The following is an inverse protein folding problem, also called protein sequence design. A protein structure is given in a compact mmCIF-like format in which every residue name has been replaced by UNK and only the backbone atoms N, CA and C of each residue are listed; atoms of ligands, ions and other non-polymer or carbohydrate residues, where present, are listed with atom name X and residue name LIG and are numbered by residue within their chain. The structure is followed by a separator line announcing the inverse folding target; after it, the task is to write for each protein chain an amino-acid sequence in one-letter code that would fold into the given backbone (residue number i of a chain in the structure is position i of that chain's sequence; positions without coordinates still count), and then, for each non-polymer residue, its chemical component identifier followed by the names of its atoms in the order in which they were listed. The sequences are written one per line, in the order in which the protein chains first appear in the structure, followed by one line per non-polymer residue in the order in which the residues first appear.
data_IF_599322202519
#
_entry.id   IF_599322202519
#
_cell.length_a   1.000
_cell.length_b   1.000
_cell.length_c   1.000
_cell.angle_alpha   90.00
_cell.angle_beta   90.00
_cell.angle_gamma   90.00
#
_symmetry.space_group_name_H-M   'P 1'
#
loop_
_entity.id
_entity.type
_entity.pdbx_description
1 polymer ?
#
# COMPACT_ATOMS: atom_id res chain seq x y z
N UNK A 1 -13.94 -31.16 -26.58
CA UNK A 1 -13.89 -30.15 -26.91
C UNK A 1 -13.72 -29.07 -26.14
N UNK A 2 -13.53 -27.85 -26.26
CA UNK A 2 -12.56 -27.54 -25.04
C UNK A 2 -12.75 -26.68 -23.70
N UNK A 3 -12.44 -26.90 -22.12
CA UNK A 3 -12.87 -26.71 -20.91
C UNK A 3 -12.21 -25.46 -21.42
N UNK A 4 -12.66 -24.39 -21.82
CA UNK A 4 -11.71 -22.86 -22.16
C UNK A 4 -12.89 -21.61 -22.01
N UNK A 5 -13.86 -21.86 -21.70
CA UNK A 5 -14.91 -20.59 -21.14
C UNK A 5 -15.22 -20.09 -19.60
N UNK A 6 -14.29 -20.04 -18.68
CA UNK A 6 -14.46 -19.85 -17.53
C UNK A 6 -13.11 -19.02 -16.97
N UNK A 7 -12.37 -19.12 -17.07
CA UNK A 7 -11.25 -18.89 -16.85
C UNK A 7 -11.05 -17.56 -17.16
N UNK A 8 -11.50 -16.64 -17.74
CA UNK A 8 -10.81 -15.23 -18.23
C UNK A 8 -11.67 -14.63 -17.11
N UNK A 9 -13.00 -15.10 -17.12
CA UNK A 9 -14.27 -13.78 -16.57
C UNK A 9 -13.69 -14.22 -14.85
N UNK A 10 -13.17 -15.22 -14.49
CA UNK A 10 -12.62 -15.04 -12.99
C UNK A 10 -11.49 -14.57 -12.55
N UNK A 11 -10.01 -14.37 -13.99
CA UNK A 11 -9.09 -13.93 -13.97
C UNK A 11 -9.45 -12.62 -13.74
N UNK A 12 -10.25 -11.65 -14.59
CA UNK A 12 -10.58 -10.38 -14.67
C UNK A 12 -11.41 -10.21 -12.92
N UNK A 13 -12.00 -10.92 -12.96
CA UNK A 13 -12.48 -10.48 -11.26
C UNK A 13 -11.66 -10.94 -10.28
N UNK A 14 -10.40 -11.01 -10.78
CA UNK A 14 -8.99 -11.48 -9.34
C UNK A 14 -8.23 -9.78 -9.64
N UNK A 15 -8.34 -9.66 -10.50
CA UNK A 15 -7.87 -8.59 -11.01
C UNK A 15 -8.45 -7.55 -10.65
N UNK A 16 -9.66 -7.21 -10.59
CA UNK A 16 -10.35 -6.11 -10.02
C UNK A 16 -9.88 -6.22 -8.34
N UNK A 17 -10.18 -7.37 -7.70
CA UNK A 17 -10.40 -7.42 -6.20
C UNK A 17 -9.10 -6.73 -5.65
N UNK A 18 -7.84 -7.45 -6.80
CA UNK A 18 -6.52 -7.27 -6.33
C UNK A 18 -6.14 -5.43 -6.55
N UNK A 19 -6.67 -5.18 -7.46
CA UNK A 19 -6.39 -3.34 -8.02
C UNK A 19 -8.08 -2.29 -6.53
N UNK A 20 -8.73 -3.15 -6.18
CA UNK A 20 -9.34 -2.77 -4.98
C UNK A 20 -8.52 -2.86 -4.07
N UNK A 21 -7.70 -3.80 -3.55
CA UNK A 21 -7.33 -3.78 -2.41
C UNK A 21 -5.59 -2.64 -2.31
N UNK A 22 -5.28 -3.20 -3.31
CA UNK A 22 -4.11 -1.75 -3.42
C UNK A 22 -4.41 -0.39 -3.44
N UNK A 23 -5.41 -0.34 -3.90
CA UNK A 23 -6.04 1.28 -3.75
C UNK A 23 -6.39 1.49 -2.23
N UNK A 24 -6.82 0.52 -1.79
CA UNK A 24 -7.68 0.93 -0.39
C UNK A 24 -6.01 0.70 0.65
N UNK A 25 -4.84 -0.78 0.33
CA UNK A 25 -3.98 -0.34 1.23
C UNK A 25 -3.09 1.22 0.90
N UNK A 26 -2.29 1.44 -0.20
CA UNK A 26 -2.48 2.99 -0.73
C UNK A 26 -3.03 3.74 0.28
N UNK A 27 -4.45 4.51 0.30
CA UNK A 27 -4.92 5.12 0.91
C UNK A 27 -4.95 5.29 2.25
N UNK A 28 -4.49 4.08 3.26
CA UNK A 28 -4.63 3.81 4.41
C UNK A 28 -2.90 4.41 4.75
N UNK A 29 -1.85 3.82 3.80
CA UNK A 29 -0.20 4.41 4.13
C UNK A 29 -0.84 5.91 4.06
N UNK A 30 -0.96 6.53 3.07
CA UNK A 30 -0.73 8.27 3.18
C UNK A 30 -1.57 8.72 4.41
N UNK A 31 -2.60 8.44 4.44
CA UNK A 31 -3.18 8.91 6.03
C UNK A 31 -2.15 8.36 6.94
N UNK A 32 -1.47 7.42 6.98
CA UNK A 32 -0.63 7.33 8.20
C UNK A 32 0.66 8.16 8.20
N UNK A 33 0.86 8.35 7.30
CA UNK A 33 2.14 9.55 6.59
C UNK A 33 1.29 11.04 6.75
N UNK A 34 0.64 11.69 6.62
CA UNK A 34 -0.12 12.73 7.09
C UNK A 34 -0.21 12.67 8.48
N UNK A 35 -0.74 11.74 9.34
CA UNK A 35 -0.45 11.66 10.91
C UNK A 35 0.43 11.88 11.77
N UNK A 36 1.58 11.16 10.54
CA UNK A 36 3.09 11.25 11.34
C UNK A 36 3.57 12.57 11.36
N UNK A 37 3.22 13.01 9.93
CA UNK A 37 3.55 14.78 9.54
C UNK A 37 2.81 15.70 10.83
N UNK A 38 1.97 15.25 10.83
CA UNK A 38 1.27 16.44 11.98
C UNK A 38 1.65 16.27 13.58
N UNK A 39 1.72 14.95 13.35
CA UNK A 39 2.90 14.29 14.85
C UNK A 39 4.45 14.62 15.29
N UNK A 40 4.45 15.72 14.10
CA UNK A 40 6.34 15.82 14.00
C UNK A 40 6.80 14.63 14.28
N UNK A 41 6.73 13.35 14.08
CA UNK A 41 7.17 11.93 14.31
C UNK A 41 8.05 11.30 12.86
N UNK A 42 9.23 10.75 13.17
CA UNK A 42 9.85 10.43 12.38
C UNK A 42 9.39 9.16 11.26
N UNK A 43 8.92 9.03 10.05
CA UNK A 43 8.30 8.69 9.08
C UNK A 43 9.48 7.51 8.53
N UNK A 44 9.09 6.06 9.17
CA UNK A 44 9.60 4.95 8.77
C UNK A 44 8.98 4.34 7.92
N UNK A 45 8.96 3.04 7.29
CA UNK A 45 7.88 2.03 6.97
C UNK A 45 7.71 1.44 8.36
N UNK A 46 7.97 1.54 9.31
CA UNK A 46 7.94 0.56 10.48
C UNK A 46 6.49 1.52 11.19
N UNK A 47 6.60 2.55 11.12
CA UNK A 47 5.86 3.48 11.75
C UNK A 47 4.41 3.64 11.08
N UNK A 48 4.68 3.62 9.29
CA UNK A 48 3.63 3.64 8.32
C UNK A 48 2.79 2.48 9.23
N UNK A 49 3.11 1.27 9.11
CA UNK A 49 2.95 0.01 8.68
C UNK A 49 2.11 -0.57 10.56
N UNK A 50 2.41 0.04 10.90
CA UNK A 50 1.93 0.24 12.52
C UNK A 50 0.28 0.86 12.26
N UNK A 51 0.75 2.44 11.63
CA UNK A 51 -0.06 3.66 11.81
C UNK A 51 -1.53 3.02 11.06
N UNK A 52 -1.08 2.37 9.64
CA UNK A 52 -1.75 2.00 8.78
C UNK A 52 -2.83 0.43 8.91
N UNK A 53 -2.07 -0.26 10.05
CA UNK A 53 -2.46 -1.83 9.98
C UNK A 53 -2.58 -2.03 8.84
N UNK A 54 -1.06 -2.34 8.36
CA UNK A 54 -0.60 -2.96 7.26
C UNK A 54 0.81 -3.52 7.18
N UNK A 55 0.99 -4.63 6.56
CA UNK A 55 2.17 -5.42 7.06
C UNK A 55 3.21 -4.72 6.91
N UNK A 56 4.44 -5.06 7.20
CA UNK A 56 5.56 -4.45 7.06
C UNK A 56 5.90 -4.99 5.65
N UNK A 57 6.10 -6.02 5.15
CA UNK A 57 6.65 -6.51 4.15
C UNK A 57 5.58 -5.74 2.91
N UNK A 58 3.97 -5.48 3.16
CA UNK A 58 3.39 -4.42 1.99
C UNK A 58 3.76 -3.13 2.05
N UNK A 59 4.22 -2.19 3.18
CA UNK A 59 4.61 -1.22 2.86
C UNK A 59 6.02 -1.15 2.00
N UNK A 60 6.56 -1.93 2.03
CA UNK A 60 8.46 -2.12 1.49
C UNK A 60 7.67 -2.08 0.12
N UNK A 61 7.32 -2.75 0.12
CA UNK A 61 6.71 -3.57 -1.34
C UNK A 61 6.03 -2.12 -2.05
N UNK A 62 5.36 -1.42 -1.61
CA UNK A 62 4.55 -0.20 -1.93
C UNK A 62 5.51 1.19 -2.15
N UNK A 63 6.18 1.08 -1.05
CA UNK A 63 7.88 2.47 -0.49
C UNK A 63 8.96 1.98 -1.04
N UNK A 64 9.53 2.57 -1.37
CA UNK A 64 11.20 2.65 -1.78
C UNK A 64 11.71 3.18 -0.01
N UNK A 65 12.54 2.75 -0.24
CA UNK A 65 13.84 3.59 0.91
C UNK A 65 14.06 4.96 0.86
N UNK A 66 13.92 5.08 -0.51
CA UNK A 66 14.32 6.50 -0.85
C UNK A 66 13.06 7.29 -0.66
N UNK A 67 11.95 7.17 -0.96
CA UNK A 67 10.94 7.50 -1.06
C UNK A 67 10.55 7.98 0.58
N UNK A 68 10.75 6.68 1.47
CA UNK A 68 10.37 6.59 2.78
C UNK A 68 11.47 8.05 3.25
N UNK A 69 12.75 8.27 2.61
CA UNK A 69 13.50 9.23 3.28
C UNK A 69 13.21 10.37 2.80
N UNK A 70 12.86 11.05 1.46
CA UNK A 70 12.16 12.29 1.01
C UNK A 70 11.20 12.68 1.60
N UNK A 71 10.06 11.67 2.16
CA UNK A 71 9.69 12.35 3.47
C UNK A 71 9.88 13.12 4.86
N UNK A 72 10.64 12.44 5.33
CA UNK A 72 11.45 13.13 6.28
C UNK A 72 12.71 14.29 5.75
N UNK A 73 12.61 14.74 4.87
CA UNK A 73 13.64 15.75 4.52
C UNK A 73 12.49 16.89 4.05
N UNK A 74 11.37 16.76 4.02
CA UNK A 74 10.06 17.59 3.81
C UNK A 74 9.81 18.32 4.89
N UNK A 75 10.75 18.10 6.32
CA UNK A 75 10.42 18.89 7.43
C UNK A 75 10.61 20.73 7.52
#
# INVERSE_FOLDING_TARGET
MSLEYNSSNKSIAAMKATEIRSKKVKYKMNIAIEILHTQKKEITHYTIAKISKVSFNTVKKHMSDEYIKSLNEMK
#
